data_IF_730542799004
#
_entry.id   IF_730542799004
#
_cell.length_a   1.000
_cell.length_b   1.000
_cell.length_c   1.000
_cell.angle_alpha   90.00
_cell.angle_beta   90.00
_cell.angle_gamma   90.00
#
_symmetry.space_group_name_H-M   'P 1'
#
loop_
_entity.id
_entity.type
_entity.pdbx_description
1 polymer ?
#
# COMPACT_ATOMS: atom_id res chain seq x y z
N UNK A 1 7.19 -0.59 -23.87
CA UNK A 1 6.60 1.09 -23.19
C UNK A 1 5.77 1.82 -23.77
N UNK A 2 4.26 2.25 -23.69
CA UNK A 2 3.46 2.97 -24.30
C UNK A 2 4.27 4.25 -24.20
N UNK A 3 4.12 4.86 -25.50
CA UNK A 3 4.82 6.44 -25.26
C UNK A 3 3.49 7.13 -25.86
N UNK A 4 3.23 8.66 -26.23
CA UNK A 4 2.54 9.49 -26.25
C UNK A 4 0.89 9.43 -25.11
N UNK A 5 1.08 8.98 -24.02
CA UNK A 5 0.10 9.23 -22.79
C UNK A 5 -0.69 10.25 -22.67
N UNK A 6 -0.53 11.17 -23.14
CA UNK A 6 -0.84 12.46 -23.04
C UNK A 6 -2.35 12.59 -23.89
N UNK A 7 -2.48 11.58 -24.81
CA UNK A 7 -3.10 11.62 -25.90
C UNK A 7 -4.07 10.54 -26.21
N UNK A 8 -3.89 9.54 -24.90
CA UNK A 8 -4.89 8.25 -25.23
C UNK A 8 -5.88 8.83 -24.42
N UNK A 9 -6.59 8.06 -24.87
CA UNK A 9 -8.15 7.35 -24.53
C UNK A 9 -8.18 7.42 -22.86
N UNK A 10 -8.63 8.29 -21.82
CA UNK A 10 -8.69 8.95 -20.03
C UNK A 10 -9.25 6.71 -20.23
N UNK A 11 -9.94 5.81 -20.90
CA UNK A 11 -10.50 4.80 -20.71
C UNK A 11 -8.95 3.54 -20.37
N UNK A 12 -7.66 3.81 -21.36
CA UNK A 12 -6.71 3.32 -21.19
C UNK A 12 -5.73 3.69 -20.32
N UNK A 13 -5.95 4.94 -19.99
CA UNK A 13 -4.76 5.11 -18.48
C UNK A 13 -5.46 4.93 -17.24
N UNK A 14 -6.83 4.80 -17.33
CA UNK A 14 -7.81 4.32 -15.63
C UNK A 14 -7.10 3.10 -15.77
N UNK A 15 -7.82 2.10 -17.12
CA UNK A 15 -7.24 0.31 -16.99
C UNK A 15 -5.85 0.27 -16.60
N UNK A 16 -4.78 0.73 -17.19
CA UNK A 16 -3.42 0.22 -16.38
C UNK A 16 -3.49 0.63 -14.84
N UNK A 17 -4.06 2.14 -14.83
CA UNK A 17 -4.05 2.53 -13.10
C UNK A 17 -4.36 0.91 -12.18
N UNK A 18 -6.26 0.70 -12.46
CA UNK A 18 -6.68 -0.25 -12.25
C UNK A 18 -5.98 -1.82 -11.88
N UNK A 19 -5.30 -2.19 -12.93
CA UNK A 19 -4.32 -3.39 -13.31
C UNK A 19 -3.46 -3.16 -11.93
N UNK A 20 -2.63 -2.52 -12.23
CA UNK A 20 -1.31 -2.09 -11.27
C UNK A 20 -1.95 -2.00 -9.70
N UNK A 21 -3.09 -0.70 -9.46
CA UNK A 21 -3.77 -1.18 -8.36
C UNK A 21 -4.08 -2.87 -7.93
N UNK A 22 -4.71 -3.53 -8.69
CA UNK A 22 -5.28 -4.84 -8.73
C UNK A 22 -4.21 -6.05 -8.09
N UNK A 23 -3.12 -5.82 -9.08
CA UNK A 23 -1.52 -6.06 -8.81
C UNK A 23 -0.90 -5.63 -7.79
N UNK A 24 -0.83 -5.00 -6.63
CA UNK A 24 -0.69 -4.29 -5.80
C UNK A 24 -1.51 -5.33 -4.65
N UNK A 25 -3.20 -5.55 -4.77
CA UNK A 25 -4.02 -6.39 -3.95
C UNK A 25 -3.69 -7.80 -4.17
N UNK A 26 -2.99 -8.27 -5.35
CA UNK A 26 -2.60 -9.51 -5.38
C UNK A 26 -1.25 -9.84 -4.69
N UNK A 27 -0.50 -9.27 -4.72
CA UNK A 27 0.58 -9.33 -3.73
C UNK A 27 0.69 -9.46 -2.20
N UNK A 28 -0.25 -8.52 -1.76
CA UNK A 28 -1.02 -8.14 -0.53
C UNK A 28 -1.95 -9.46 0.09
N UNK A 29 -2.47 -10.12 -1.08
CA UNK A 29 -3.58 -11.51 -0.79
C UNK A 29 -2.21 -12.30 -0.46
N UNK A 30 -1.23 -12.48 -1.28
CA UNK A 30 -0.27 -13.85 -1.12
C UNK A 30 0.60 -14.04 -0.28
N UNK A 31 0.66 -12.57 0.17
CA UNK A 31 1.59 -12.59 1.64
C UNK A 31 0.78 -12.79 2.76
N UNK A 32 -0.43 -12.88 2.70
CA UNK A 32 -1.29 -13.05 3.79
C UNK A 32 -1.80 -14.79 3.47
N UNK A 33 -1.34 -15.55 2.86
CA UNK A 33 -1.66 -16.83 2.09
C UNK A 33 -0.95 -17.64 2.40
N UNK A 34 0.48 -17.41 2.15
CA UNK A 34 2.10 -17.38 2.87
C UNK A 34 2.01 -17.43 4.04
N UNK A 35 1.98 -16.84 4.78
CA UNK A 35 2.04 -16.49 6.54
C UNK A 35 2.02 -17.25 7.11
N UNK A 36 0.87 -18.18 7.24
CA UNK A 36 0.75 -19.35 7.68
C UNK A 36 1.59 -20.66 7.33
N UNK A 37 2.51 -20.69 6.78
CA UNK A 37 2.86 -21.72 6.37
C UNK A 37 3.97 -20.97 6.43
N UNK A 38 5.00 -19.78 6.67
CA UNK A 38 6.42 -19.40 6.89
C UNK A 38 6.18 -20.14 8.60
N UNK A 39 4.61 -19.71 9.37
CA UNK A 39 4.50 -19.97 11.14
C UNK A 39 5.05 -21.46 11.50
N UNK A 40 4.39 -22.19 10.25
CA UNK A 40 4.23 -23.29 10.65
C UNK A 40 5.53 -24.27 10.49
N UNK A 41 6.77 -23.32 9.93
CA UNK A 41 8.44 -23.98 9.85
C UNK A 41 9.14 -23.47 10.88
N UNK A 42 9.11 -22.75 11.73
CA UNK A 42 10.17 -21.72 12.59
C UNK A 42 9.74 -22.25 13.87
N UNK A 43 8.45 -22.13 14.33
CA UNK A 43 7.53 -22.03 15.66
C UNK A 43 7.58 -23.18 16.81
N UNK A 44 7.86 -24.87 15.90
CA UNK A 44 7.52 -25.37 17.04
C UNK A 44 8.75 -25.80 17.78
N UNK A 45 10.04 -25.47 17.67
CA UNK A 45 11.25 -25.05 18.02
C UNK A 45 11.13 -24.10 19.33
N UNK A 46 10.73 -23.15 18.88
CA UNK A 46 10.54 -22.15 19.42
C UNK A 46 9.34 -22.37 20.74
N UNK A 47 7.95 -22.86 20.53
CA UNK A 47 6.90 -22.82 21.27
C UNK A 47 7.45 -24.40 22.66
N UNK A 48 8.71 -24.74 22.94
CA UNK A 48 9.17 -25.53 23.82
C UNK A 48 9.84 -23.98 25.07
N UNK A 49 10.43 -23.32 24.76
CA UNK A 49 10.52 -22.27 25.39
C UNK A 49 9.71 -20.89 26.35
N UNK A 50 8.28 -21.13 25.89
CA UNK A 50 7.40 -20.05 26.07
C UNK A 50 6.31 -20.54 26.64
N UNK A 51 5.50 -21.45 26.76
CA UNK A 51 4.56 -21.77 27.28
C UNK A 51 3.91 -21.09 29.11
N UNK A 52 3.47 -19.84 28.64
CA UNK A 52 2.33 -19.55 29.12
C UNK A 52 2.33 -17.90 28.75
N UNK A 53 0.89 -17.97 28.53
CA UNK A 53 -0.11 -16.63 28.21
C UNK A 53 -0.10 -15.82 26.86
N UNK A 54 0.33 -16.36 25.68
CA UNK A 54 -0.14 -16.06 24.67
C UNK A 54 -1.65 -16.35 24.53
N UNK A 55 -2.29 -15.75 25.19
CA UNK A 55 -3.99 -15.68 24.23
C UNK A 55 -4.15 -15.81 23.26
N UNK A 56 -4.69 -17.10 22.43
CA UNK A 56 -4.92 -17.47 21.35
C UNK A 56 -5.98 -16.52 20.77
N UNK A 57 -5.51 -15.51 19.96
CA UNK A 57 -6.15 -14.36 19.32
C UNK A 57 -5.39 -14.25 17.74
N UNK A 58 -4.64 -15.67 17.18
CA UNK A 58 -4.41 -15.68 16.00
C UNK A 58 -5.43 -15.44 15.03
N UNK A 59 -5.62 -13.84 14.40
CA UNK A 59 -6.82 -13.36 13.79
C UNK A 59 -6.91 -14.55 12.47
N UNK A 60 -8.05 -15.06 12.39
CA UNK A 60 -8.39 -16.21 11.72
C UNK A 60 -8.08 -15.13 10.41
N UNK A 61 -7.39 -15.96 9.76
CA UNK A 61 -6.52 -15.81 8.35
C UNK A 61 -7.38 -14.63 7.21
N UNK A 62 -8.99 -14.21 7.20
CA UNK A 62 -9.93 -14.27 6.34
C UNK A 62 -9.71 -12.51 7.16
N UNK A 63 -9.97 -12.40 8.52
CA UNK A 63 -10.14 -11.15 9.23
C UNK A 63 -8.50 -10.11 8.79
N UNK A 64 -7.28 -10.71 8.69
CA UNK A 64 -6.27 -10.16 8.56
C UNK A 64 -6.48 -9.85 6.82
N UNK A 65 -6.67 -10.36 6.58
CA UNK A 65 -6.83 -10.12 4.76
C UNK A 65 -8.06 -9.32 4.61
N UNK A 66 -9.40 -8.05 5.19
CA UNK A 66 -9.94 -8.17 5.28
C UNK A 66 -9.29 -6.55 5.94
N UNK A 67 -8.58 -6.36 6.97
CA UNK A 67 -7.93 -5.78 7.38
C UNK A 67 -7.14 -4.88 6.72
N UNK A 68 -6.04 -5.84 5.82
CA UNK A 68 -5.19 -5.07 5.23
C UNK A 68 -5.90 -4.33 3.85
N UNK A 69 -7.02 -5.74 3.50
CA UNK A 69 -7.49 -4.57 2.43
C UNK A 69 -8.47 -3.08 2.48
N UNK A 70 -8.52 -3.04 3.62
CA UNK A 70 -9.26 -1.69 4.24
C UNK A 70 -8.05 -0.68 4.52
N UNK A 71 -7.10 -1.12 4.62
CA UNK A 71 -6.25 -0.12 4.87
C UNK A 71 -5.56 -0.15 3.45
N UNK A 72 -5.58 -0.68 2.81
CA UNK A 72 -4.92 -0.11 1.25
C UNK A 72 -5.94 0.43 0.60
N UNK A 73 -7.26 0.44 0.59
CA UNK A 73 -8.58 1.07 0.25
C UNK A 73 -8.52 2.37 0.67
N UNK A 74 -8.66 2.40 2.24
CA UNK A 74 -8.33 4.00 2.81
C UNK A 74 -7.16 4.57 2.56
N UNK A 75 -6.13 4.11 2.58
CA UNK A 75 -4.94 4.96 2.09
C UNK A 75 -5.09 5.02 0.52
N UNK A 76 -5.20 4.50 -0.40
CA UNK A 76 -5.81 4.68 -1.66
C UNK A 76 -6.96 5.59 -1.68
N UNK A 77 -8.12 6.57 -1.14
CA UNK A 77 -8.84 7.14 -1.22
C UNK A 77 -8.35 8.25 -0.41
N UNK A 78 -7.46 8.19 0.49
CA UNK A 78 -7.18 9.14 1.42
C UNK A 78 -5.82 10.16 0.52
N UNK A 79 -5.18 9.14 -0.44
CA UNK A 79 -4.48 9.95 -1.35
C UNK A 79 -4.68 10.27 -2.32
N UNK A 80 -5.64 9.90 -3.06
CA UNK A 80 -6.70 10.32 -4.09
C UNK A 80 -7.23 12.25 -3.62
N UNK A 81 -7.66 12.07 -2.63
CA UNK A 81 -8.15 13.58 -1.46
C UNK A 81 -6.87 13.83 -1.20
N UNK A 82 -5.71 13.37 -0.91
CA UNK A 82 -4.61 14.45 -0.95
C UNK A 82 -4.23 14.97 -2.14
N UNK A 83 -4.04 14.25 -3.31
CA UNK A 83 -3.50 14.81 -4.20
C UNK A 83 -4.43 15.79 -5.07
N UNK A 84 -6.10 15.54 -4.97
CA UNK A 84 -6.84 16.69 -5.40
C UNK A 84 -6.89 17.77 -4.62
N UNK A 85 -6.36 17.92 -3.42
CA UNK A 85 -6.53 19.30 -2.71
C UNK A 85 -4.88 19.71 -3.10
N UNK A 86 -3.84 19.06 -3.45
CA UNK A 86 -2.58 19.78 -3.64
C UNK A 86 -2.72 20.51 -5.01
N UNK A 87 -4.24 19.66 -6.37
CA UNK A 87 -4.22 20.71 -7.58
C UNK A 87 -3.75 19.88 -8.91
N UNK A 88 -3.94 18.40 -8.44
CA UNK A 88 -4.18 17.64 -9.44
C UNK A 88 -5.73 17.82 -10.26
N UNK A 89 -5.65 17.26 -11.66
CA UNK A 89 -6.83 17.34 -12.04
C UNK A 89 -7.71 16.00 -11.38
N UNK A 90 -8.78 15.26 -11.22
CA UNK A 90 -9.85 14.52 -10.87
C UNK A 90 -9.20 13.70 -11.44
N UNK A 91 -8.95 13.69 -12.49
CA UNK A 91 -8.81 11.71 -13.17
C UNK A 91 -7.38 11.81 -13.20
N UNK A 92 -6.33 12.57 -13.29
CA UNK A 92 -4.84 12.07 -12.72
C UNK A 92 -4.63 12.07 -11.42
N UNK A 93 -5.26 12.91 -10.34
CA UNK A 93 -5.10 12.08 -9.10
C UNK A 93 -5.77 11.22 -8.94
N UNK A 94 -6.94 10.61 -9.18
CA UNK A 94 -7.66 9.18 -9.26
C UNK A 94 -6.31 8.33 -9.52
N UNK A 95 -5.73 8.41 -11.14
CA UNK A 95 -4.76 7.53 -11.43
C UNK A 95 -3.46 7.39 -10.49
N UNK A 96 -2.91 8.39 -10.23
CA UNK A 96 -2.09 8.47 -9.55
C UNK A 96 -1.68 7.69 -8.49
N UNK A 97 -3.17 8.04 -7.53
CA UNK A 97 -3.60 7.28 -5.92
C UNK A 97 -3.29 5.94 -6.34
N UNK A 98 -4.10 5.57 -7.37
CA UNK A 98 -4.52 4.15 -7.47
C UNK A 98 -2.85 3.59 -7.73
N UNK A 99 -1.99 3.90 -8.46
CA UNK A 99 -0.61 3.59 -8.52
C UNK A 99 0.40 3.90 -7.50
N UNK A 100 0.26 5.15 -6.72
CA UNK A 100 1.38 5.41 -5.87
C UNK A 100 1.05 4.54 -4.71
N UNK A 101 0.06 4.41 -4.24
CA UNK A 101 -0.02 2.76 -2.99
C UNK A 101 0.43 1.52 -3.46
N UNK A 102 -0.07 1.11 -4.70
CA UNK A 102 0.56 -0.04 -5.01
C UNK A 102 1.79 0.26 -5.69
N UNK A 103 2.39 1.16 -4.93
CA UNK A 103 4.09 1.27 -5.67
C UNK A 103 4.65 1.02 -6.97
N UNK A 104 3.44 1.25 -8.08
CA UNK A 104 3.80 0.91 -9.49
C UNK A 104 4.21 2.06 -10.27
N UNK A 105 3.97 3.00 -9.99
CA UNK A 105 4.55 4.57 -10.80
C UNK A 105 4.01 4.45 -12.17
N UNK A 106 2.93 4.21 -12.65
CA UNK A 106 2.56 4.70 -13.48
C UNK A 106 1.74 6.06 -13.09
N UNK A 107 1.07 6.41 -14.79
CA UNK A 107 0.66 7.76 -14.49
C UNK A 107 0.23 8.17 -16.07
N UNK A 108 -0.49 9.32 -16.30
CA UNK A 108 -1.53 9.53 -17.34
C UNK A 108 -0.65 10.53 -18.16
N UNK A 109 0.44 10.98 -17.80
CA UNK A 109 1.33 11.16 -18.85
C UNK A 109 2.99 10.47 -19.04
N UNK A 110 3.24 10.98 -20.25
CA UNK A 110 4.94 10.21 -20.16
C UNK A 110 5.76 11.23 -19.62
N UNK A 111 5.41 12.10 -19.05
CA UNK A 111 6.33 13.27 -17.87
C UNK A 111 5.96 12.41 -16.47
N UNK A 112 5.45 11.67 -16.37
CA UNK A 112 4.89 10.90 -14.93
C UNK A 112 4.49 12.39 -13.93
N UNK A 113 4.97 12.07 -12.89
CA UNK A 113 4.90 12.83 -11.72
C UNK A 113 5.38 14.11 -12.00
N UNK A 114 6.15 14.81 -13.13
CA UNK A 114 6.65 15.33 -14.10
C UNK A 114 6.17 16.74 -14.24
N UNK A 115 4.35 16.42 -14.97
CA UNK A 115 3.49 16.84 -15.40
C UNK A 115 3.67 18.12 -14.31
N UNK A 116 4.08 17.61 -13.15
CA UNK A 116 3.17 18.51 -11.69
C UNK A 116 4.60 18.92 -11.04
N UNK A 117 5.82 19.07 -12.01
CA UNK A 117 7.43 19.68 -11.25
C UNK A 117 7.42 21.13 -10.95
N UNK A 118 6.14 21.97 -11.42
CA UNK A 118 5.88 23.79 -9.88
C UNK A 118 4.90 23.36 -9.21
N UNK A 119 4.59 22.37 -8.94
CA UNK A 119 3.61 22.32 -8.05
C UNK A 119 4.34 21.01 -6.85
N UNK A 120 5.12 21.90 -6.00
CA UNK A 120 5.44 21.40 -4.55
C UNK A 120 4.12 20.52 -3.65
N UNK A 121 3.37 21.06 -3.81
CA UNK A 121 1.98 20.18 -2.41
C UNK A 121 2.26 18.68 -3.16
N UNK A 122 2.04 18.34 -4.69
CA UNK A 122 1.73 17.01 -5.34
C UNK A 122 2.76 16.53 -4.21
N UNK A 123 4.50 16.88 -5.13
CA UNK A 123 5.32 16.07 -4.93
C UNK A 123 5.68 15.89 -3.42
N UNK A 124 5.64 16.74 -2.32
CA UNK A 124 5.09 16.24 -1.28
C UNK A 124 4.27 15.00 -0.78
N UNK A 125 3.11 15.41 -1.62
CA UNK A 125 1.63 14.40 -1.31
C UNK A 125 2.74 12.68 -1.57
N UNK A 126 3.16 12.80 -3.10
CA UNK A 126 3.39 11.71 -3.51
C UNK A 126 4.53 10.94 -2.59
N UNK A 127 5.85 11.84 -1.90
CA UNK A 127 6.54 11.34 -0.97
C UNK A 127 5.79 10.73 0.24
N UNK A 128 5.14 11.57 0.58
CA UNK A 128 4.67 10.43 1.66
C UNK A 128 3.32 9.36 1.62
N UNK A 129 2.80 9.75 0.63
CA UNK A 129 2.37 8.25 -0.09
C UNK A 129 2.82 7.07 -0.31
N UNK A 130 4.28 7.47 -1.20
CA UNK A 130 5.33 6.31 -1.26
C UNK A 130 5.75 5.26 -0.11
N UNK A 131 5.68 6.65 0.96
CA UNK A 131 6.60 6.05 1.93
C UNK A 131 5.66 4.83 2.50
N UNK A 132 4.45 5.43 3.14
CA UNK A 132 3.12 5.09 3.51
C UNK A 132 2.79 3.70 2.53
N UNK A 133 3.09 3.50 1.17
CA UNK A 133 2.38 2.88 0.98
C UNK A 133 3.64 1.31 0.65
N UNK A 134 4.86 1.70 1.03
CA UNK A 134 6.11 0.97 0.88
C UNK A 134 6.14 0.35 2.39
N UNK A 135 5.48 0.76 3.79
CA UNK A 135 5.38 0.37 4.89
C UNK A 135 4.97 -0.87 4.79
N UNK A 136 5.30 -2.18 5.72
CA UNK A 136 4.51 -3.15 5.62
C UNK A 136 3.46 -3.05 6.57
N UNK A 137 1.76 -3.47 5.47
CA UNK A 137 0.27 -3.10 5.64
C UNK A 137 0.25 -3.85 7.42
N UNK A 138 1.22 -4.51 7.83
CA UNK A 138 0.65 -5.21 9.03
C UNK A 138 1.29 -4.67 10.24
N UNK A 139 2.50 -3.15 9.93
CA UNK A 139 2.51 -2.23 10.91
C UNK A 139 1.53 -1.71 11.12
N UNK A 140 0.96 -1.35 10.28
CA UNK A 140 -0.76 -0.34 10.25
C UNK A 140 -1.73 -0.82 11.32
N UNK A 141 -2.34 -2.24 11.37
CA UNK A 141 -2.36 -3.08 12.15
C UNK A 141 -2.60 -2.97 13.44
N UNK A 142 -1.01 -2.93 13.32
CA UNK A 142 -0.54 -3.22 15.15
C UNK A 142 -0.45 -1.98 15.60
N UNK A 143 -0.43 -1.06 14.85
CA UNK A 143 -0.54 0.84 15.61
C UNK A 143 -2.23 0.55 15.54
N UNK A 144 -2.92 0.52 15.10
CA UNK A 144 -4.30 0.88 15.30
C UNK A 144 -5.02 -0.01 16.85
N UNK A 145 -4.22 -1.45 16.64
CA UNK A 145 -4.39 -1.98 17.60
C UNK A 145 -3.82 -1.69 18.92
N UNK A 146 -2.67 -0.73 19.21
CA UNK A 146 -2.69 0.31 20.20
C UNK A 146 -1.53 -0.37 21.00
N UNK A 147 -0.52 -1.22 20.09
CA UNK A 147 0.84 -1.78 20.41
C UNK A 147 1.90 -0.58 19.61
N UNK A 148 2.40 0.38 20.09
CA UNK A 148 3.62 1.24 19.60
C UNK A 148 4.79 0.98 19.36
N UNK A 149 5.03 -0.36 19.90
CA UNK A 149 6.80 -0.47 19.97
C UNK A 149 7.30 -0.98 18.06
N UNK A 150 6.74 -1.46 17.80
CA UNK A 150 7.39 -2.12 16.51
C UNK A 150 7.78 -0.60 15.38
N UNK A 151 7.57 0.82 15.50
CA UNK A 151 7.76 1.77 14.77
C UNK A 151 9.52 1.98 14.81
N UNK A 152 9.80 1.27 16.13
CA UNK A 152 11.09 2.14 16.85
C UNK A 152 12.29 0.61 17.07
N UNK A 153 11.96 -0.28 16.62
CA UNK A 153 12.29 -1.64 17.03
C UNK A 153 12.42 -2.29 15.60
N UNK A 154 11.79 -1.88 14.65
CA UNK A 154 11.75 -2.98 13.09
C UNK A 154 12.92 -2.75 12.57
N UNK A 155 14.30 -3.78 11.94
CA UNK A 155 15.31 -3.17 11.49
C UNK A 155 14.89 -3.10 10.21
N UNK A 156 13.99 -2.94 9.88
CA UNK A 156 13.61 -2.31 8.52
C UNK A 156 13.13 -1.34 8.50
N UNK A 157 12.87 -0.51 9.28
CA UNK A 157 12.82 1.01 9.67
C UNK A 157 13.93 1.98 9.85
N UNK A 158 14.91 1.51 9.86
CA UNK A 158 16.95 2.11 10.18
C UNK A 158 17.32 1.44 9.08
#
# INVERSE_FOLDING_TARGET
MLTGLDHMPPGVLLWRGILNWLGGVGILATAVAILPLLQIGGLEIFRLEFTSNMTKVMPRIGGLATWILSIYGGLTIACMASYKISGMDNFDAMVHALTTVSTGGFSTSDLSIGKYVDNIPVQITAIIFMITGALPFLAYIQLIRGNPRPLLVEPQVR
#
